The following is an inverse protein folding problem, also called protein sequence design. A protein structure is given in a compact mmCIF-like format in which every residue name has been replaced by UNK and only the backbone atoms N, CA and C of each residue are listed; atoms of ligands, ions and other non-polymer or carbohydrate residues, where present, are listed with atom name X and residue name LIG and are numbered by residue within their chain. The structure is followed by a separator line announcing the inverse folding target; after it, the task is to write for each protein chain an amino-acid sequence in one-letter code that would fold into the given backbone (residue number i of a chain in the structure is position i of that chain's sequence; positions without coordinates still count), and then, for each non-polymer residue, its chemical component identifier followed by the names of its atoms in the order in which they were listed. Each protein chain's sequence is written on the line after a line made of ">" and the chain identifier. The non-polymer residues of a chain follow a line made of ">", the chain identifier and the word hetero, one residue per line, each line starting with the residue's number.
data_IF_566598189022
#
_entry.id   IF_566598189022
#
_cell.length_a   1.000
_cell.length_b   1.000
_cell.length_c   1.000
_cell.angle_alpha   90.00
_cell.angle_beta   90.00
_cell.angle_gamma   90.00
#
_symmetry.space_group_name_H-M   'P 1'
#
loop_
_entity.id
_entity.type
_entity.pdbx_description
1 polymer ?
#
# COMPACT_ATOMS: atom_id res chain seq x y z
N UNK A 1 -12.36 2.01 -12.64
CA UNK A 1 -12.87 0.65 -13.84
C UNK A 1 -12.99 -0.30 -12.85
N UNK A 2 -12.03 -0.68 -11.91
CA UNK A 2 -12.49 -1.78 -10.68
C UNK A 2 -13.46 -1.28 -9.99
N UNK A 3 -13.58 -0.42 -9.51
CA UNK A 3 -14.12 0.28 -8.74
C UNK A 3 -16.08 -0.27 -8.77
N UNK A 4 -16.22 -0.07 -10.00
CA UNK A 4 -17.07 -0.48 -11.11
C UNK A 4 -17.92 -1.41 -10.79
N UNK A 5 -16.69 -2.40 -11.23
CA UNK A 5 -17.37 -3.68 -11.12
C UNK A 5 -17.59 -4.55 -9.77
N UNK A 6 -16.85 -3.61 -8.75
CA UNK A 6 -17.20 -4.01 -7.45
C UNK A 6 -18.74 -3.86 -7.05
N UNK A 7 -18.81 -2.76 -7.70
CA UNK A 7 -20.11 -2.32 -6.92
C UNK A 7 -21.42 -2.74 -7.92
N UNK A 8 -20.88 -3.22 -8.84
CA UNK A 8 -22.06 -3.94 -9.68
C UNK A 8 -22.38 -5.68 -9.10
N UNK A 9 -21.13 -5.98 -8.47
CA UNK A 9 -21.24 -7.21 -8.35
C UNK A 9 -21.31 -7.81 -6.77
N UNK A 10 -21.56 -6.33 -6.00
CA UNK A 10 -21.73 -6.06 -4.49
C UNK A 10 -23.83 -5.47 -4.53
N UNK A 11 -24.07 -5.14 -5.64
CA UNK A 11 -25.23 -4.49 -6.46
C UNK A 11 -26.01 -5.74 -6.19
N UNK A 12 -25.83 -6.68 -7.02
CA UNK A 12 -26.09 -8.10 -7.22
C UNK A 12 -26.56 -8.76 -6.18
N UNK A 13 -25.72 -9.13 -5.57
CA UNK A 13 -25.66 -9.97 -4.24
C UNK A 13 -26.09 -9.92 -2.74
N UNK A 14 -26.00 -8.52 -2.78
CA UNK A 14 -26.05 -7.86 -1.30
C UNK A 14 -27.80 -7.59 -1.05
N UNK A 15 -28.27 -8.36 -0.07
CA UNK A 15 -29.98 -8.61 0.21
C UNK A 15 -29.89 -7.72 1.48
N UNK A 16 -29.89 -6.77 1.74
CA UNK A 16 -29.97 -5.91 2.51
C UNK A 16 -29.53 -6.79 3.77
N UNK A 17 -28.01 -7.36 3.90
CA UNK A 17 -28.02 -7.84 5.67
C UNK A 17 -26.61 -6.74 6.52
N UNK A 18 -26.24 -6.79 7.33
CA UNK A 18 -25.49 -6.29 8.23
C UNK A 18 -24.02 -6.91 7.98
N UNK A 19 -23.30 -6.04 6.99
CA UNK A 19 -21.62 -6.56 6.62
C UNK A 19 -20.88 -6.07 7.60
N UNK A 20 -19.90 -6.99 8.09
CA UNK A 20 -18.82 -7.05 9.27
C UNK A 20 -17.70 -7.01 8.44
N UNK A 21 -17.59 -7.01 7.23
CA UNK A 21 -16.12 -6.84 6.64
C UNK A 21 -16.33 -7.01 4.95
N UNK A 22 -15.57 -6.58 3.90
CA UNK A 22 -15.62 -6.49 2.65
C UNK A 22 -14.08 -7.05 2.35
N UNK A 23 -14.09 -7.84 1.64
CA UNK A 23 -12.85 -8.03 1.24
C UNK A 23 -12.48 -8.43 -0.27
N UNK A 24 -11.10 -7.44 -1.05
CA UNK A 24 -11.38 -7.55 -2.12
C UNK A 24 -9.72 -7.75 -2.67
N UNK A 25 -9.67 -8.83 -3.32
CA UNK A 25 -8.54 -9.38 -3.43
C UNK A 25 -7.97 -9.08 -5.54
N UNK A 26 -7.33 -9.08 -5.64
CA UNK A 26 -6.47 -9.01 -6.93
C UNK A 26 -5.76 -9.96 -6.92
N UNK A 27 -5.22 -10.76 -8.14
CA UNK A 27 -4.45 -12.08 -8.68
C UNK A 27 -3.92 -12.06 -9.81
N UNK A 28 -2.81 -12.72 -10.01
CA UNK A 28 -2.35 -12.73 -11.57
C UNK A 28 -1.48 -11.22 -11.68
N UNK A 29 -0.58 -10.90 -10.98
CA UNK A 29 0.04 -9.74 -11.03
C UNK A 29 1.03 -9.61 -12.20
N UNK A 30 1.13 -9.00 -13.55
CA UNK A 30 1.90 -9.42 -13.91
C UNK A 30 3.01 -7.81 -14.13
N UNK A 31 4.04 -8.39 -14.75
CA UNK A 31 4.99 -7.02 -14.51
C UNK A 31 4.18 -5.87 -16.01
N UNK A 32 4.47 -4.32 -15.35
CA UNK A 32 4.21 -3.26 -16.08
C UNK A 32 5.06 -3.42 -17.25
N UNK A 33 4.78 -3.41 -18.66
CA UNK A 33 6.06 -3.31 -19.84
C UNK A 33 5.78 -1.91 -20.50
N UNK A 34 4.70 -1.18 -19.96
CA UNK A 34 4.40 0.18 -20.56
C UNK A 34 3.70 1.28 -19.55
N UNK A 35 4.69 2.38 -19.72
CA UNK A 35 3.59 2.93 -19.25
C UNK A 35 2.13 3.82 -19.65
N UNK A 36 1.09 3.51 -19.18
CA UNK A 36 -0.23 3.94 -19.54
C UNK A 36 -0.40 5.62 -19.44
N UNK A 37 -0.04 6.63 -20.46
CA UNK A 37 0.12 7.90 -20.29
C UNK A 37 -1.02 8.62 -19.95
N UNK A 38 -1.61 9.25 -18.85
CA UNK A 38 -2.66 9.94 -18.26
C UNK A 38 -2.76 11.24 -19.67
N UNK A 39 -3.81 11.91 -20.68
CA UNK A 39 -3.40 12.53 -21.32
C UNK A 39 -3.49 13.62 -20.92
N UNK A 40 -4.15 14.08 -19.76
CA UNK A 40 -4.41 16.00 -18.97
C UNK A 40 -3.01 15.83 -18.49
N UNK A 41 -1.88 15.34 -18.23
CA UNK A 41 -0.94 15.08 -17.50
C UNK A 41 0.64 15.65 -18.23
N UNK A 42 1.56 16.39 -17.95
CA UNK A 42 2.94 16.31 -19.12
C UNK A 42 3.34 15.07 -19.02
N UNK A 43 3.83 14.50 -20.40
CA UNK A 43 4.54 13.27 -20.03
C UNK A 43 5.71 13.04 -19.66
N UNK A 44 6.32 13.76 -19.37
CA UNK A 44 7.92 14.18 -18.99
C UNK A 44 8.14 13.79 -17.56
N UNK A 45 6.58 14.24 -16.80
CA UNK A 45 6.76 14.31 -14.98
C UNK A 45 6.04 12.89 -15.34
N UNK A 46 5.28 12.32 -15.83
CA UNK A 46 4.88 10.76 -15.72
C UNK A 46 5.62 9.57 -15.84
N UNK A 47 6.71 10.17 -16.44
CA UNK A 47 8.17 9.11 -17.03
C UNK A 47 9.03 9.44 -15.98
N UNK A 48 8.75 10.64 -15.16
CA UNK A 48 10.26 11.30 -13.96
C UNK A 48 9.27 11.09 -12.84
N UNK A 49 8.34 10.59 -12.80
CA UNK A 49 7.52 9.87 -11.29
C UNK A 49 7.70 8.23 -11.40
N UNK A 50 7.34 8.01 -12.48
CA UNK A 50 7.76 5.71 -12.60
C UNK A 50 8.78 5.94 -11.64
N UNK A 51 10.05 6.70 -12.69
CA UNK A 51 11.44 6.50 -12.25
C UNK A 51 11.60 6.38 -10.41
N UNK A 52 10.88 7.46 -10.02
CA UNK A 52 10.95 7.80 -8.76
C UNK A 52 10.60 6.56 -8.20
N UNK A 53 9.23 5.81 -8.45
CA UNK A 53 8.63 4.43 -7.84
C UNK A 53 9.45 3.93 -7.90
N UNK A 54 10.56 3.38 -9.28
CA UNK A 54 11.24 2.05 -9.50
C UNK A 54 12.74 2.54 -8.17
N UNK A 55 12.97 3.83 -8.10
CA UNK A 55 14.03 3.31 -7.48
C UNK A 55 13.63 3.27 -5.65
N UNK A 56 12.33 3.85 -5.43
CA UNK A 56 11.75 3.30 -4.09
C UNK A 56 11.55 2.04 -3.93
N UNK A 57 11.06 1.79 -5.09
CA UNK A 57 10.92 0.17 -4.56
C UNK A 57 12.05 -0.69 -4.78
N UNK A 58 13.30 0.13 -5.18
CA UNK A 58 14.74 -0.74 -5.41
C UNK A 58 15.29 -0.69 -3.69
N UNK A 59 14.89 0.00 -3.28
CA UNK A 59 16.06 0.61 -1.90
C UNK A 59 15.18 -0.35 -1.16
N UNK A 60 13.88 -0.13 -0.99
CA UNK A 60 12.62 -1.27 -0.23
C UNK A 60 12.70 -2.27 -0.35
N UNK A 61 13.18 -2.93 -1.46
CA UNK A 61 13.31 -4.50 -2.23
C UNK A 61 14.82 -4.76 -1.68
N UNK A 62 15.83 -4.10 -1.34
CA UNK A 62 17.10 -4.17 -0.70
C UNK A 62 17.22 -4.06 0.96
N UNK A 63 16.45 -2.94 1.61
CA UNK A 63 16.91 -2.59 3.08
C UNK A 63 15.51 -2.56 3.61
N UNK A 64 14.13 -3.53 3.17
CA UNK A 64 13.07 -3.66 4.06
C UNK A 64 12.44 -2.30 3.82
N UNK A 65 10.83 -2.28 4.05
CA UNK A 65 9.86 -1.47 4.05
C UNK A 65 10.38 -0.10 5.04
N UNK A 66 10.71 -0.46 6.02
CA UNK A 66 11.21 1.00 6.71
C UNK A 66 12.25 2.05 6.12
N UNK A 67 12.93 1.14 5.09
CA UNK A 67 14.12 2.36 4.78
C UNK A 67 13.63 3.28 4.38
N UNK A 68 12.53 3.23 3.65
CA UNK A 68 12.15 4.97 3.27
C UNK A 68 10.48 4.87 3.43
N UNK A 69 9.85 5.87 3.85
CA UNK A 69 8.56 5.46 4.06
C UNK A 69 8.15 7.14 3.72
N UNK A 70 6.71 7.61 3.58
CA UNK A 70 6.26 9.23 3.54
C UNK A 70 6.56 9.78 5.01
N UNK A 71 6.98 11.31 5.28
CA UNK A 71 7.00 11.55 6.21
C UNK A 71 5.81 11.57 7.44
N UNK A 72 4.45 11.54 6.11
CA UNK A 72 3.07 11.96 7.17
C UNK A 72 3.29 10.18 7.79
N UNK A 73 3.49 9.20 7.53
CA UNK A 73 4.23 7.88 8.10
C UNK A 73 4.81 8.09 9.51
N UNK A 74 5.36 9.00 10.17
CA UNK A 74 5.99 9.34 11.28
C UNK A 74 4.92 9.94 12.18
N UNK A 75 3.89 10.95 11.55
CA UNK A 75 3.18 11.74 12.55
C UNK A 75 2.38 11.09 13.47
N UNK A 76 1.62 12.17 14.11
CA UNK A 76 0.86 11.17 15.36
C UNK A 76 -0.33 10.97 14.45
N UNK A 77 -1.23 9.19 14.91
CA UNK A 77 -1.75 8.77 13.77
C UNK A 77 -1.51 7.87 12.71
N UNK A 78 0.21 8.00 12.11
CA UNK A 78 0.50 7.18 11.25
C UNK A 78 1.22 5.75 11.88
N UNK A 79 0.10 4.67 10.96
CA UNK A 79 0.16 3.42 11.18
C UNK A 79 1.12 2.49 10.28
N UNK A 80 1.83 3.31 9.26
CA UNK A 80 2.18 2.19 8.15
C UNK A 80 4.00 1.65 8.84
N UNK A 81 4.93 2.15 9.95
CA UNK A 81 5.43 1.81 10.06
C UNK A 81 5.39 0.57 10.88
N UNK A 82 3.96 0.84 12.14
CA UNK A 82 3.76 -0.16 12.90
C UNK A 82 3.38 -1.42 12.22
N UNK A 83 2.48 -0.89 11.30
CA UNK A 83 2.00 -2.04 10.50
C UNK A 83 3.06 -2.91 9.41
N UNK A 84 3.94 -2.28 8.70
CA UNK A 84 5.12 -2.83 8.30
C UNK A 84 5.64 -4.53 8.37
N UNK A 85 5.39 -4.64 9.65
CA UNK A 85 5.89 -6.09 10.94
C UNK A 85 4.34 -7.09 10.59
N UNK A 86 3.19 -6.64 10.15
CA UNK A 86 1.48 -7.63 10.14
C UNK A 86 1.91 -7.93 9.21
N UNK A 87 1.27 -9.06 8.99
CA UNK A 87 0.79 -10.05 7.42
C UNK A 87 -0.42 -10.13 7.90
N UNK A 88 -1.39 -9.73 6.73
CA UNK A 88 -3.06 -9.68 6.92
C UNK A 88 -3.23 -8.79 7.83
N UNK A 89 -2.82 -7.88 8.62
CA UNK A 89 -3.21 -7.30 9.83
C UNK A 89 -3.28 -7.98 11.24
N UNK A 90 -2.47 -9.39 10.92
CA UNK A 90 -1.79 -9.89 12.22
C UNK A 90 -0.56 -9.74 12.45
N UNK A 91 0.43 -10.49 13.13
CA UNK A 91 1.19 -10.61 13.76
C UNK A 91 1.89 -12.07 13.19
N UNK A 92 2.69 -12.02 11.84
CA UNK A 92 3.17 -13.26 11.03
C UNK A 92 4.22 -13.39 12.00
N UNK A 93 4.08 -14.27 13.19
CA UNK A 93 5.03 -15.01 13.85
C UNK A 93 5.92 -14.19 14.55
N UNK A 94 7.35 -14.08 14.77
CA UNK A 94 8.42 -12.73 15.53
C UNK A 94 8.02 -11.54 15.04
N UNK A 95 7.78 -11.22 13.83
CA UNK A 95 7.80 -9.61 13.46
C UNK A 95 6.81 -9.27 13.74
N UNK A 96 5.15 -9.37 14.55
CA UNK A 96 4.68 -8.62 15.08
C UNK A 96 5.31 -8.48 16.89
N UNK A 97 6.30 -8.43 17.00
CA UNK A 97 7.12 -8.41 18.25
C UNK A 97 7.98 -6.94 18.35
N UNK A 98 8.58 -7.18 16.98
CA UNK A 98 9.91 -5.79 17.03
C UNK A 98 9.54 -4.57 16.74
N UNK A 99 8.28 -3.99 17.30
CA UNK A 99 7.62 -3.18 17.42
C UNK A 99 7.83 -2.03 18.77
N UNK A 100 8.33 -3.35 19.86
CA UNK A 100 8.28 -3.06 21.42
C UNK A 100 9.50 -2.10 21.38
N UNK A 101 10.56 -2.04 20.93
CA UNK A 101 11.50 -1.35 21.52
C UNK A 101 12.12 0.16 20.66
N UNK A 102 11.47 1.20 21.23
CA UNK A 102 11.73 2.54 21.36
C UNK A 102 12.25 3.24 19.56
N UNK A 103 11.42 4.35 19.55
CA UNK A 103 11.91 5.87 19.05
C UNK A 103 11.96 6.20 20.92
N UNK A 104 13.24 7.15 20.61
CA UNK A 104 13.38 8.13 21.73
C UNK A 104 12.54 9.15 21.43
N UNK A 105 12.36 9.97 22.89
CA UNK A 105 12.26 11.15 22.71
C UNK A 105 13.08 11.89 21.68
N UNK A 106 12.84 12.48 20.64
CA UNK A 106 13.98 14.08 20.11
C UNK A 106 12.84 15.11 19.71
N UNK A 107 13.50 16.50 20.49
CA UNK A 107 13.04 17.48 20.94
C UNK A 107 12.12 18.45 19.54
#
# INVERSE_FOLDING_TARGET
>A
QIANYLLQIFDRHYKYQDIRNVGVNCSKLVYSNALQLDLFEDPEEQVKDLKIDYVVDTIRKKFGFKSIVHANSIMEGGRAIARSSLVGGHAGGMSGLEGAEGHGKAY
#
